data_IF_823181603195
#
_entry.id   IF_823181603195
#
_cell.length_a   1.000
_cell.length_b   1.000
_cell.length_c   1.000
_cell.angle_alpha   90.00
_cell.angle_beta   90.00
_cell.angle_gamma   90.00
#
_symmetry.space_group_name_H-M   'P 1'
#
loop_
_entity.id
_entity.type
_entity.pdbx_description
1 polymer ?
#
# COMPACT_ATOMS: atom_id res chain seq x y z
N UNK A 1 -0.62 9.36 2.42
CA UNK A 1 0.04 9.86 1.45
C UNK A 1 0.32 8.07 0.30
N UNK A 2 0.01 7.64 -0.53
CA UNK A 2 0.68 6.21 -0.80
C UNK A 2 1.99 6.21 -0.60
N UNK A 3 2.91 5.29 0.10
CA UNK A 3 4.08 4.59 0.24
C UNK A 3 4.49 3.57 -0.82
N UNK A 4 5.81 3.88 -1.49
CA UNK A 4 6.64 2.56 -2.11
C UNK A 4 7.71 2.34 -1.25
N UNK A 5 7.80 1.37 -2.11
CA UNK A 5 9.65 0.81 -2.00
C UNK A 5 10.07 0.09 -3.15
N UNK A 6 11.41 0.19 -3.24
CA UNK A 6 12.11 -0.41 -4.31
C UNK A 6 12.98 -1.82 -3.88
N UNK A 7 13.12 -2.47 -4.12
CA UNK A 7 13.66 -3.88 -4.02
C UNK A 7 14.28 -4.60 -4.90
N UNK A 8 15.49 -5.31 -4.60
CA UNK A 8 15.84 -6.60 -5.83
C UNK A 8 14.90 -8.02 -6.09
N UNK A 9 14.27 -8.03 -4.38
CA UNK A 9 13.31 -9.17 -4.59
C UNK A 9 12.20 -8.53 -4.12
N UNK A 10 10.78 -8.98 -4.30
CA UNK A 10 9.42 -8.77 -4.10
C UNK A 10 9.46 -8.99 -2.53
N UNK A 11 9.77 -10.09 -1.63
CA UNK A 11 10.05 -9.97 0.00
C UNK A 11 10.63 -9.16 0.10
N UNK A 12 11.62 -8.58 -0.12
CA UNK A 12 12.34 -7.01 0.73
C UNK A 12 12.08 -6.20 0.74
N UNK A 13 10.73 -6.11 0.28
CA UNK A 13 9.74 -4.61 0.16
C UNK A 13 8.72 -4.75 1.33
N UNK A 14 8.31 -5.62 1.64
CA UNK A 14 7.51 -5.82 2.77
C UNK A 14 8.00 -5.32 4.28
N UNK A 15 9.14 -5.62 4.98
CA UNK A 15 9.42 -4.86 6.25
C UNK A 15 9.42 -3.24 5.76
N UNK A 16 10.39 -2.90 5.18
CA UNK A 16 10.27 -1.17 4.87
C UNK A 16 8.88 -0.76 4.66
N UNK A 17 8.16 -1.16 3.96
CA UNK A 17 6.60 -1.05 3.32
C UNK A 17 6.05 -0.53 4.37
N UNK A 18 5.95 -1.94 5.86
CA UNK A 18 5.36 -2.19 6.55
C UNK A 18 5.59 -0.79 7.64
N UNK A 19 7.32 -0.69 7.91
CA UNK A 19 7.74 0.08 8.88
C UNK A 19 7.34 1.35 8.39
N UNK A 20 7.40 2.07 7.27
CA UNK A 20 7.40 3.71 6.60
C UNK A 20 5.64 3.51 6.78
N UNK A 21 5.20 2.61 6.92
CA UNK A 21 3.48 2.86 6.76
C UNK A 21 2.71 3.23 8.16
N UNK A 22 3.55 2.38 9.10
CA UNK A 22 3.66 2.70 10.80
C UNK A 22 3.94 3.89 11.06
N UNK A 23 4.77 4.26 10.60
CA UNK A 23 5.22 5.86 10.71
C UNK A 23 3.75 7.50 10.04
N UNK A 24 3.22 6.79 9.50
CA UNK A 24 2.23 7.59 9.16
C UNK A 24 0.97 7.12 9.59
N UNK A 25 0.92 6.38 10.66
CA UNK A 25 -0.28 5.75 11.12
C UNK A 25 -0.71 6.44 12.70
N UNK A 26 -1.18 6.58 13.00
CA UNK A 26 -1.51 7.32 14.37
C UNK A 26 -1.11 6.61 15.45
N UNK A 27 -0.15 6.84 16.61
CA UNK A 27 0.12 6.36 17.50
C UNK A 27 -1.11 5.60 18.19
N UNK A 28 -0.84 4.06 18.69
CA UNK A 28 -1.43 3.80 19.21
C UNK A 28 -2.98 2.59 18.33
N UNK A 29 -3.38 3.28 17.54
CA UNK A 29 -4.22 2.62 16.44
C UNK A 29 -3.57 1.56 16.07
N UNK A 30 -4.94 0.34 14.98
CA UNK A 30 -4.26 -0.75 15.03
C UNK A 30 -4.60 -1.27 13.36
N UNK A 31 -4.24 -0.45 12.77
CA UNK A 31 -5.04 -0.80 11.32
C UNK A 31 -5.40 -2.00 10.84
N UNK A 32 -6.24 -2.44 10.04
CA UNK A 32 -6.46 -3.44 9.04
C UNK A 32 -5.35 -3.40 8.03
N UNK A 33 -4.20 -4.80 8.02
CA UNK A 33 -3.48 -5.03 6.88
C UNK A 33 -4.53 -5.52 5.95
N UNK A 34 -4.10 -5.30 4.85
CA UNK A 34 -4.23 -6.56 3.74
C UNK A 34 -3.07 -6.03 2.40
N UNK A 35 -2.79 -7.72 2.09
CA UNK A 35 -1.52 -7.60 1.19
C UNK A 35 -2.38 -8.69 0.04
N UNK A 36 -1.76 -9.27 -0.77
CA UNK A 36 -1.78 -10.25 -1.56
C UNK A 36 -1.49 -11.69 -0.85
N UNK A 37 -1.49 -12.77 -1.41
CA UNK A 37 -1.04 -13.96 -0.77
C UNK A 37 0.63 -14.33 -0.78
N UNK A 38 1.38 -13.02 -0.89
CA UNK A 38 2.63 -13.24 -0.24
C UNK A 38 2.93 -13.14 1.31
N UNK A 39 3.59 -14.86 1.49
CA UNK A 39 3.82 -14.80 2.63
C UNK A 39 4.82 -13.51 3.57
N UNK A 40 6.32 -13.03 3.21
CA UNK A 40 6.76 -12.18 3.73
C UNK A 40 5.67 -10.71 4.26
N UNK A 41 4.97 -10.51 3.96
CA UNK A 41 4.51 -9.54 4.66
C UNK A 41 3.51 -9.83 6.02
N UNK A 42 2.95 -10.95 6.40
CA UNK A 42 2.82 -11.55 7.47
C UNK A 42 4.18 -12.20 8.38
N UNK A 43 4.97 -12.61 7.84
CA UNK A 43 6.56 -12.98 8.30
C UNK A 43 7.01 -11.40 8.98
N UNK A 44 6.81 -10.57 8.69
CA UNK A 44 7.34 -8.77 8.56
C UNK A 44 6.38 -8.41 9.75
N UNK A 45 4.78 -8.11 9.46
CA UNK A 45 4.31 -7.88 10.20
C UNK A 45 3.99 -8.10 12.14
N UNK A 46 4.44 -9.90 12.08
CA UNK A 46 4.49 -10.96 13.14
C UNK A 46 6.08 -10.06 13.66
N UNK A 47 7.01 -10.42 12.99
CA UNK A 47 8.20 -9.64 13.55
C UNK A 47 8.44 -8.36 14.35
N UNK A 48 7.60 -7.47 13.82
CA UNK A 48 7.20 -6.20 14.43
C UNK A 48 5.92 -6.25 15.43
N UNK A 49 4.96 -7.00 15.22
CA UNK A 49 4.18 -7.02 16.20
C UNK A 49 3.94 -8.63 16.73
N UNK A 50 4.84 -8.90 17.66
CA UNK A 50 4.35 -10.26 18.46
C UNK A 50 4.99 -9.89 19.82
N UNK A 51 4.34 -10.98 20.75
CA UNK A 51 4.20 -11.13 22.74
C UNK A 51 4.83 -12.26 22.68
N UNK A 52 5.63 -12.47 23.43
CA UNK A 52 6.05 -13.74 23.97
C UNK A 52 4.90 -14.54 24.83
N UNK A 53 3.95 -15.51 24.45
CA UNK A 53 3.28 -16.15 24.60
C UNK A 53 4.23 -17.59 25.80
N UNK A 54 3.62 -17.40 26.90
CA UNK A 54 4.10 -18.17 28.19
C UNK A 54 3.04 -19.38 28.08
N UNK A 55 3.38 -20.48 28.15
CA UNK A 55 2.70 -21.79 28.66
C UNK A 55 2.77 -22.33 29.57
N UNK A 56 1.61 -22.19 30.81
CA UNK A 56 1.16 -22.66 32.07
C UNK A 56 1.95 -23.98 32.17
N UNK A 57 2.24 -24.70 33.26
CA UNK A 57 3.06 -26.13 33.30
C UNK A 57 1.36 -27.01 33.31
N UNK A 58 1.27 -27.70 32.02
CA UNK A 58 0.22 -28.56 32.39
C UNK A 58 -0.24 -30.31 33.28
N UNK A 59 0.85 -30.07 34.57
CA UNK A 59 0.81 -30.63 35.55
C UNK A 59 1.25 -32.34 34.95
N UNK A 60 0.99 -32.15 33.78
CA UNK A 60 1.20 -33.82 32.73
C UNK A 60 2.67 -34.15 32.57
N UNK A 61 2.73 -35.27 32.93
CA UNK A 61 4.37 -36.00 32.63
C UNK A 61 5.09 -35.79 31.13
N UNK A 62 5.82 -34.92 30.94
CA UNK A 62 6.67 -34.61 29.54
C UNK A 62 7.29 -32.84 29.40
N UNK A 63 7.80 -32.98 28.54
CA UNK A 63 8.60 -31.67 28.42
C UNK A 63 7.94 -30.35 29.07
N UNK A 64 8.07 -29.33 29.81
CA UNK A 64 7.38 -28.15 29.45
C UNK A 64 7.48 -27.44 28.49
N UNK A 65 6.36 -27.06 27.53
CA UNK A 65 6.40 -25.61 26.45
C UNK A 65 7.24 -24.32 26.53
N UNK A 66 8.20 -24.58 25.68
CA UNK A 66 9.00 -23.22 25.88
C UNK A 66 8.20 -22.02 25.55
N UNK A 67 8.23 -21.12 25.63
CA UNK A 67 7.82 -19.62 25.53
C UNK A 67 8.04 -19.65 23.93
N UNK A 68 6.86 -18.94 23.35
CA UNK A 68 6.93 -18.91 21.89
C UNK A 68 6.56 -17.04 21.39
N UNK A 69 7.52 -16.52 20.62
CA UNK A 69 6.75 -15.44 19.85
C UNK A 69 5.70 -16.04 18.63
N UNK A 70 4.39 -15.21 19.08
CA UNK A 70 3.43 -15.34 18.44
C UNK A 70 3.20 -13.89 18.52
N UNK A 71 2.17 -13.95 16.83
CA UNK A 71 1.66 -12.21 16.65
C UNK A 71 0.86 -11.82 17.31
N UNK A 72 0.95 -10.58 17.98
CA UNK A 72 0.28 -9.85 18.60
C UNK A 72 -1.06 -9.90 18.51
N UNK A 73 -2.35 -10.42 19.62
CA UNK A 73 -3.62 -10.30 19.44
C UNK A 73 -4.40 -9.12 18.93
N UNK A 74 -4.09 -8.34 18.95
CA UNK A 74 -4.58 -7.15 18.70
C UNK A 74 -3.98 -7.27 16.77
N UNK A 75 -3.14 -7.62 16.67
CA UNK A 75 -2.71 -7.67 14.94
C UNK A 75 -4.04 -8.41 13.91
N UNK A 76 -3.86 -7.44 13.28
CA UNK A 76 -5.43 -7.72 12.33
C UNK A 76 -4.64 -7.66 10.99
N UNK A 77 -4.54 -8.80 9.81
CA UNK A 77 -3.80 -8.80 9.19
C UNK A 77 -4.62 -10.06 8.08
N UNK A 78 -4.94 -9.48 7.05
CA UNK A 78 -5.49 -9.92 6.04
C UNK A 78 -5.08 -10.30 4.77
N UNK A 79 -5.31 -11.47 3.64
CA UNK A 79 -4.63 -11.96 2.50
C UNK A 79 -5.85 -12.12 1.44
N UNK A 80 -5.47 -11.64 0.07
CA UNK A 80 -6.50 -11.83 -1.14
C UNK A 80 -5.20 -12.86 -1.73
N UNK A 81 -5.83 -14.32 -1.67
CA UNK A 81 -4.81 -15.28 -2.01
C UNK A 81 -5.56 -16.22 -3.43
N UNK A 82 -4.42 -16.11 -4.46
CA UNK A 82 -4.81 -16.15 -6.06
C UNK A 82 -4.34 -18.27 -5.84
N UNK A 83 -5.75 -19.15 -6.02
CA UNK A 83 -5.70 -20.24 -6.42
C UNK A 83 -5.04 -20.51 -7.46
N UNK A 84 -4.35 -21.59 -7.42
CA UNK A 84 -3.50 -21.65 -8.90
C UNK A 84 -3.79 -23.58 -9.01
N UNK A 85 -3.99 -23.92 -10.68
CA UNK A 85 -3.55 -25.17 -10.45
C UNK A 85 -2.11 -25.28 -11.18
N UNK A 86 -2.20 -27.00 -11.44
CA UNK A 86 -0.78 -27.42 -11.77
C UNK A 86 0.16 -26.86 -12.90
N UNK A 87 -0.62 -25.99 -13.78
CA UNK A 87 -0.10 -25.12 -14.75
C UNK A 87 0.26 -23.90 -14.07
N UNK A 88 0.11 -23.42 -13.02
CA UNK A 88 0.32 -21.78 -12.58
C UNK A 88 -0.75 -20.98 -13.27
N UNK A 89 -2.17 -21.10 -13.72
CA UNK A 89 -2.57 -20.73 -14.48
C UNK A 89 -3.65 -20.41 -12.77
N UNK A 90 -4.21 -18.94 -13.19
CA UNK A 90 -5.03 -18.52 -11.59
C UNK A 90 -6.49 -19.33 -11.93
N UNK A 91 -7.25 -19.89 -10.69
CA UNK A 91 -8.18 -20.60 -11.11
C UNK A 91 -9.31 -20.56 -10.10
N UNK A 92 -8.95 -19.28 -9.06
CA UNK A 92 -9.51 -19.09 -7.88
C UNK A 92 -9.54 -18.10 -7.14
N UNK A 93 -10.24 -17.25 -6.56
CA UNK A 93 -9.11 -15.82 -5.10
C UNK A 93 -10.44 -16.11 -4.56
N UNK A 94 -9.59 -16.63 -2.98
CA UNK A 94 -10.15 -16.69 -1.56
C UNK A 94 -9.48 -15.40 -0.90
N UNK A 95 -10.08 -15.09 0.46
CA UNK A 95 -9.47 -14.13 1.34
C UNK A 95 -9.41 -15.22 2.63
N UNK A 96 -8.50 -14.66 3.03
CA UNK A 96 -7.99 -15.23 4.45
C UNK A 96 -7.86 -14.56 5.43
N UNK A 97 -8.18 -14.53 7.01
CA UNK A 97 -7.91 -13.62 8.05
C UNK A 97 -6.14 -14.62 8.62
N UNK A 98 -4.95 -13.97 8.02
CA UNK A 98 -3.82 -14.88 9.28
C UNK A 98 -3.40 -14.25 9.97
N UNK A 99 -3.76 -13.38 11.04
CA UNK A 99 -3.85 -12.69 12.43
C UNK A 99 -4.77 -12.24 12.37
N UNK A 100 -5.13 -12.49 13.75
CA UNK A 100 -6.25 -11.77 14.42
C UNK A 100 -7.95 -11.63 13.97
N UNK A 101 -8.68 -11.26 13.91
CA UNK A 101 -10.21 -11.73 13.25
C UNK A 101 -10.28 -10.17 12.47
N UNK A 102 -10.24 -10.22 11.27
CA UNK A 102 -10.43 -9.47 10.44
C UNK A 102 -11.73 -9.99 9.37
N UNK A 103 -12.86 -8.75 8.82
CA UNK A 103 -13.84 -8.96 8.22
C UNK A 103 -13.44 -9.42 7.42
N UNK A 104 -14.11 -9.94 6.07
CA UNK A 104 -13.40 -10.68 4.64
C UNK A 104 -13.86 -9.60 3.42
N UNK A 105 -15.22 -9.26 4.07
CA UNK A 105 -15.42 -7.49 3.17
C UNK A 105 -14.80 -6.45 2.82
N UNK A 106 -13.82 -6.59 4.19
CA UNK A 106 -13.16 -5.87 4.10
C UNK A 106 -11.45 -6.13 3.95
N UNK A 107 -11.38 -7.16 3.06
CA UNK A 107 -10.04 -7.80 2.71
C UNK A 107 -10.08 -7.37 1.62
N UNK A 108 -9.43 -6.55 0.88
CA UNK A 108 -9.48 -6.05 -1.09
C UNK A 108 -7.90 -5.49 -1.25
N UNK A 109 -7.75 -5.77 -1.75
CA UNK A 109 -6.08 -5.37 -3.11
C UNK A 109 -6.63 -4.72 -3.85
N UNK A 110 -8.13 -4.20 -4.96
CA UNK A 110 -8.73 -3.98 -5.91
C UNK A 110 -7.72 -2.39 -6.00
N UNK A 111 -7.81 -1.73 -4.82
CA UNK A 111 -7.49 -0.17 -4.82
C UNK A 111 -5.44 -0.50 -5.43
N UNK A 112 -5.00 -1.06 -4.77
CA UNK A 112 -3.78 -1.13 -4.80
C UNK A 112 -3.28 -1.82 -6.21
N UNK A 113 -3.85 -2.34 -6.47
CA UNK A 113 -3.66 -3.56 -8.05
C UNK A 113 -3.83 -2.04 -8.76
N UNK A 114 -5.59 -1.45 -8.94
CA UNK A 114 -5.61 -0.47 -9.83
C UNK A 114 -4.05 0.57 -9.81
N UNK A 115 -3.91 1.01 -8.83
CA UNK A 115 -2.88 1.67 -8.63
C UNK A 115 -1.35 1.41 -9.33
N UNK A 116 -1.32 0.44 -9.03
CA UNK A 116 0.21 -0.19 -9.43
C UNK A 116 -0.18 -0.55 -10.99
N UNK A 117 -1.85 -0.94 -11.87
CA UNK A 117 -1.36 -1.10 -12.95
C UNK A 117 -1.83 0.51 -13.71
N UNK A 118 -1.99 1.62 -13.11
CA UNK A 118 -1.70 3.06 -13.19
C UNK A 118 -0.64 3.34 -13.74
N UNK A 119 0.53 3.11 -12.86
CA UNK A 119 1.69 3.55 -12.49
C UNK A 119 2.36 2.32 -13.87
N UNK A 120 2.39 0.82 -13.98
CA UNK A 120 2.85 0.16 -15.01
C UNK A 120 2.63 1.06 -16.38
N UNK A 121 1.53 1.63 -16.39
CA UNK A 121 0.84 2.07 -17.87
C UNK A 121 1.66 3.50 -18.18
N UNK A 122 1.76 4.18 -17.59
CA UNK A 122 2.35 5.51 -17.65
C UNK A 122 3.59 5.85 -17.39
N UNK A 123 4.36 4.31 -16.42
CA UNK A 123 5.54 5.15 -16.35
C UNK A 123 6.56 3.54 -17.05
N UNK A 124 7.05 4.01 -18.12
CA UNK A 124 7.83 2.69 -18.69
C UNK A 124 9.12 1.91 -17.65
N UNK A 125 9.30 2.92 -17.45
CA UNK A 125 10.52 2.38 -16.33
C UNK A 125 9.86 0.86 -15.38
N UNK A 126 8.82 0.93 -15.31
CA UNK A 126 8.42 -0.38 -14.35
C UNK A 126 7.81 -1.18 -15.21
N UNK A 127 7.97 -1.59 -16.82
CA UNK A 127 7.52 -2.27 -17.80
C UNK A 127 9.03 -3.36 -17.69
N UNK A 128 8.72 -5.21 -18.47
CA UNK A 128 10.49 -5.41 -18.44
C UNK A 128 10.17 -5.36 -19.98
N UNK A 129 11.67 -6.02 -20.07
CA UNK A 129 12.29 -5.62 -21.40
C UNK A 129 12.05 -4.90 -22.13
N UNK A 130 12.39 -3.17 -21.57
CA UNK A 130 11.80 -1.86 -22.15
C UNK A 130 13.17 -0.86 -22.20
N UNK A 131 13.01 -0.31 -23.24
CA UNK A 131 14.38 0.69 -23.24
C UNK A 131 14.23 1.77 -22.30
N UNK A 132 13.27 2.17 -22.12
CA UNK A 132 13.36 3.30 -21.09
C UNK A 132 13.40 2.76 -19.84
N UNK A 133 14.71 1.87 -18.92
CA UNK A 133 14.67 1.51 -17.94
C UNK A 133 15.38 2.65 -17.28
N UNK A 134 15.84 2.37 -15.81
CA UNK A 134 16.95 3.15 -15.02
C UNK A 134 18.48 2.21 -14.62
N UNK A 135 19.26 3.08 -15.14
CA UNK A 135 20.39 2.50 -14.80
C UNK A 135 20.98 2.35 -12.88
N UNK A 136 20.73 3.36 -12.79
CA UNK A 136 20.72 3.27 -11.28
C UNK A 136 19.45 3.01 -10.25
N UNK A 137 19.46 2.47 -9.10
CA UNK A 137 18.10 2.33 -8.46
C UNK A 137 17.46 4.11 -7.61
N UNK A 138 18.67 4.95 -7.54
CA UNK A 138 18.15 6.46 -7.85
C UNK A 138 17.46 7.30 -8.85
N UNK A 139 17.58 6.50 -9.64
CA UNK A 139 17.07 7.03 -11.18
C UNK A 139 15.25 6.45 -11.48
N UNK A 140 15.09 5.38 -10.52
CA UNK A 140 13.37 4.53 -10.59
C UNK A 140 13.04 5.20 -9.18
N UNK A 141 13.61 5.81 -8.24
CA UNK A 141 12.84 6.00 -6.90
C UNK A 141 12.90 7.75 -7.37
N UNK A 142 13.56 8.31 -7.77
CA UNK A 142 13.37 9.95 -8.80
C UNK A 142 12.46 9.91 -9.55
N UNK A 143 11.99 9.00 -10.23
CA UNK A 143 11.06 8.80 -11.20
C UNK A 143 9.66 8.66 -10.18
N UNK A 144 9.77 7.67 -9.63
CA UNK A 144 8.08 7.39 -8.73
C UNK A 144 7.97 8.43 -7.57
N UNK A 145 9.09 9.17 -7.41
CA UNK A 145 8.38 10.42 -6.73
C UNK A 145 7.93 11.33 -7.40
N UNK A 146 8.69 11.39 -8.80
CA UNK A 146 7.63 12.49 -9.91
C UNK A 146 6.23 12.15 -10.29
N UNK A 147 6.05 10.39 -10.71
CA UNK A 147 5.28 10.11 -10.70
C UNK A 147 3.58 10.69 -9.88
N UNK A 148 4.42 10.14 -8.25
CA UNK A 148 3.28 10.08 -7.47
C UNK A 148 3.06 11.41 -6.91
N UNK A 149 4.07 12.40 -7.23
CA UNK A 149 3.76 13.98 -6.69
C UNK A 149 2.73 14.77 -8.13
N UNK A 150 3.26 14.11 -9.61
CA UNK A 150 2.08 14.53 -10.29
C UNK A 150 0.59 13.72 -10.24
N UNK A 151 0.45 12.62 -10.35
CA UNK A 151 -0.85 12.10 -9.86
C UNK A 151 -1.37 12.57 -8.29
N UNK A 152 -0.82 13.16 -7.28
CA UNK A 152 -1.98 13.55 -6.26
C UNK A 152 -1.91 14.86 -6.36
N UNK A 153 -1.26 15.79 -6.83
CA UNK A 153 -1.22 17.45 -6.66
C UNK A 153 -1.44 18.00 -7.97
N UNK A 154 -1.43 17.26 -9.25
CA UNK A 154 -1.23 17.91 -10.45
C UNK A 154 -2.41 17.29 -11.54
N UNK A 155 -2.42 16.35 -11.24
CA UNK A 155 -3.27 15.28 -12.57
C UNK A 155 -4.83 15.58 -11.79
N UNK A 156 -5.82 16.21 -12.77
CA UNK A 156 -7.30 16.10 -11.68
C UNK A 156 -8.01 14.40 -12.53
N UNK A 157 -8.27 13.77 -11.57
CA UNK A 157 -9.26 12.58 -11.88
C UNK A 157 -10.02 12.94 -11.30
N UNK A 158 -11.05 12.28 -12.89
CA UNK A 158 -12.45 11.99 -13.16
C UNK A 158 -13.49 11.67 -11.71
N UNK A 159 -13.22 10.36 -11.33
CA UNK A 159 -13.61 10.08 -9.72
C UNK A 159 -13.42 11.10 -8.65
N UNK A 160 -12.98 12.24 -8.52
CA UNK A 160 -12.69 13.45 -7.59
C UNK A 160 -13.74 14.27 -7.44
N UNK A 161 -14.31 14.66 -9.28
CA UNK A 161 -15.18 15.32 -9.35
C UNK A 161 -15.99 15.86 -8.63
N UNK A 162 -16.57 17.15 -7.92
CA UNK A 162 -16.94 17.71 -7.17
C UNK A 162 -18.64 18.37 -8.74
N UNK A 163 -19.79 17.98 -8.53
CA UNK A 163 -20.73 19.17 -9.10
C UNK A 163 -20.49 20.32 -8.61
N UNK A 164 -20.78 21.56 -9.29
CA UNK A 164 -20.71 22.92 -9.28
C UNK A 164 -22.12 23.08 -8.69
N UNK A 165 -22.14 23.94 -7.70
CA UNK A 165 -23.85 24.76 -7.31
C UNK A 165 -24.10 25.53 -8.46
N UNK A 166 -25.37 25.78 -9.12
CA UNK A 166 -25.74 26.42 -9.82
C UNK A 166 -24.77 26.43 -10.68
N UNK A 167 -24.59 25.41 -11.94
CA UNK A 167 -24.04 25.69 -13.11
C UNK A 167 -24.63 26.57 -14.44
N UNK A 168 -24.04 27.76 -14.41
CA UNK A 168 -24.53 28.42 -15.66
C UNK A 168 -24.75 27.86 -16.85
N UNK A 169 -25.16 27.57 -18.32
CA UNK A 169 -25.30 26.82 -19.60
C UNK A 169 -23.67 27.07 -19.58
N UNK A 170 -22.58 28.39 -19.81
CA UNK A 170 -21.88 28.48 -20.22
C UNK A 170 -20.76 27.91 -19.26
N UNK A 171 -20.74 27.47 -18.12
CA UNK A 171 -19.79 27.30 -16.87
C UNK A 171 -19.59 25.24 -17.04
N UNK A 172 -18.79 25.27 -16.59
CA UNK A 172 -18.42 23.76 -16.64
C UNK A 172 -19.01 23.19 -15.28
N UNK A 173 -19.60 21.81 -15.53
CA UNK A 173 -20.72 21.70 -14.66
C UNK A 173 -19.81 20.81 -13.79
N UNK A 174 -18.67 20.13 -13.53
CA UNK A 174 -17.76 19.67 -12.65
C UNK A 174 -16.49 20.37 -12.42
N UNK A 175 -16.30 20.61 -10.83
CA UNK A 175 -14.77 20.82 -10.37
C UNK A 175 -13.74 19.86 -10.20
N UNK A 176 -13.12 20.07 -11.16
CA UNK A 176 -11.92 18.95 -11.17
C UNK A 176 -10.61 18.89 -9.80
N UNK A 177 -10.56 18.45 -9.26
CA UNK A 177 -10.12 17.65 -7.98
C UNK A 177 -8.86 16.67 -8.13
N UNK A 178 -7.66 16.86 -7.50
CA UNK A 178 -6.74 15.74 -7.74
C UNK A 178 -6.95 15.42 -6.61
N UNK A 179 -6.10 13.98 -6.26
CA UNK A 179 -6.49 13.82 -4.53
C UNK A 179 -5.45 13.92 -3.48
N UNK A 180 -5.11 14.98 -3.77
CA UNK A 180 -4.21 16.15 -2.79
C UNK A 180 -5.32 16.84 -2.19
N UNK A 181 -5.82 17.48 -3.17
CA UNK A 181 -6.88 18.10 -2.80
C UNK A 181 -8.43 17.65 -2.83
N UNK A 182 -8.41 16.54 -2.70
CA UNK A 182 -9.25 15.48 -2.50
C UNK A 182 -9.45 15.22 -0.65
N UNK A 183 -8.21 15.03 -0.39
CA UNK A 183 -7.91 14.84 0.98
C UNK A 183 -7.63 16.04 1.62
N UNK A 184 -7.45 17.44 1.60
CA UNK A 184 -7.37 18.55 2.41
C UNK A 184 -5.78 18.56 1.94
N UNK A 185 -5.03 18.09 1.82
CA UNK A 185 -3.59 18.39 1.58
C UNK A 185 -3.07 19.47 0.80
N UNK A 186 -4.06 20.27 0.21
CA UNK A 186 -4.18 21.47 -0.55
C UNK A 186 -5.05 21.99 -0.97
N UNK A 187 -5.07 23.22 -1.26
CA UNK A 187 -6.42 24.10 -1.67
C UNK A 187 -6.58 24.47 -3.08
N UNK A 188 -5.36 23.81 -3.74
CA UNK A 188 -6.20 24.06 -5.27
C UNK A 188 -4.85 22.52 -6.20
N UNK A 189 -4.95 22.81 -7.28
CA UNK A 189 -4.62 21.68 -8.48
C UNK A 189 -2.95 22.75 -8.87
N UNK A 190 -1.61 21.81 -8.46
CA UNK A 190 -0.57 22.36 -8.67
C UNK A 190 -0.59 22.31 -10.14
N UNK A 191 0.34 23.47 -10.33
CA UNK A 191 0.92 23.49 -11.74
C UNK A 191 2.35 22.29 -11.61
N UNK A 192 2.81 22.49 -13.04
CA UNK A 192 4.05 22.16 -12.67
C UNK A 192 4.96 22.42 -12.43
N UNK A 193 5.18 23.48 -12.82
CA UNK A 193 6.25 24.59 -12.68
C UNK A 193 6.28 24.51 -11.09
N UNK A 194 5.15 24.72 -10.90
CA UNK A 194 5.01 25.24 -8.91
C UNK A 194 5.27 23.70 -8.13
N UNK A 195 4.92 22.70 -8.91
CA UNK A 195 6.05 21.33 -7.94
C UNK A 195 7.06 20.85 -8.32
N UNK A 196 7.67 21.42 -9.43
CA UNK A 196 8.85 21.37 -9.38
C UNK A 196 9.72 22.24 -8.73
N UNK A 197 9.44 23.88 -8.48
CA UNK A 197 9.90 25.26 -7.40
C UNK A 197 9.84 24.76 -5.93
N UNK A 198 9.03 24.04 -5.60
CA UNK A 198 8.88 23.51 -4.20
C UNK A 198 9.68 22.42 -3.94
N UNK A 199 10.44 22.96 -3.13
CA UNK A 199 11.53 21.85 -1.71
C UNK A 199 10.21 21.13 -1.30
N UNK A 200 9.56 19.50 -1.83
CA UNK A 200 9.04 19.00 -1.00
C UNK A 200 9.69 17.77 -0.37
N UNK A 201 9.93 18.45 0.92
CA UNK A 201 10.45 17.52 2.19
C UNK A 201 9.81 16.28 2.16
N UNK A 202 9.89 14.92 1.60
CA UNK A 202 9.12 14.24 1.69
C UNK A 202 10.49 13.26 2.83
N UNK A 203 10.00 13.54 3.92
CA UNK A 203 11.38 13.02 5.14
C UNK A 203 10.80 11.48 4.82
N UNK A 204 12.20 11.10 4.87
CA UNK A 204 12.92 9.86 4.60
C UNK A 204 13.05 9.03 5.89
#
# INVERSE_FOLDING_TARGET
MLSFWIAGQEPDVAEPLIARTEERVQEGTWPIWVSDGMDAYGDALKKRHCVLKLYPRTGKRGRPRRPKWVACPKLRYGQVVKERDEQRRVTGVYKQSRYGKVPLYRITTVYIERHNLTLRQENRRLTRKTLGFSKKADGLWNQLFLHQGYFNFIRPHRGLRLPRANPNPSQQKWIRRTPALAAGLTDHVWSLKEFMSKKIFINY
#
